data_IF_120510519533
#
_entry.id   IF_120510519533
#
_cell.length_a   1.000
_cell.length_b   1.000
_cell.length_c   1.000
_cell.angle_alpha   90.00
_cell.angle_beta   90.00
_cell.angle_gamma   90.00
#
_symmetry.space_group_name_H-M   'P 1'
#
loop_
_entity.id
_entity.type
_entity.pdbx_description
1 polymer ?
#
# COMPACT_ATOMS: atom_id res chain seq x y z
N UNK A 1 -2.76 30.20 -7.96
CA UNK A 1 -0.88 29.54 -7.82
C UNK A 1 -0.60 28.32 -8.81
N UNK A 2 0.54 29.01 -9.37
CA UNK A 2 1.05 28.64 -10.89
C UNK A 2 1.92 27.56 -10.65
N UNK A 3 1.90 26.33 -10.49
CA UNK A 3 3.03 25.57 -10.29
C UNK A 3 4.33 25.86 -10.91
N UNK A 4 5.06 25.62 -9.76
CA UNK A 4 6.56 25.79 -10.46
C UNK A 4 7.23 24.59 -11.68
N UNK A 5 6.90 24.86 -12.46
CA UNK A 5 7.54 23.73 -13.88
C UNK A 5 9.28 23.02 -13.06
N UNK A 6 9.81 23.74 -12.16
CA UNK A 6 10.83 23.12 -11.30
C UNK A 6 11.00 21.91 -10.86
N UNK A 7 9.08 22.17 -9.88
CA UNK A 7 9.19 21.02 -8.97
C UNK A 7 8.38 19.48 -10.03
N UNK A 8 8.03 20.28 -11.15
CA UNK A 8 7.38 18.80 -11.89
C UNK A 8 8.41 18.14 -12.11
N UNK A 9 9.60 18.11 -12.72
CA UNK A 9 10.69 17.27 -13.44
C UNK A 9 10.81 16.29 -12.15
N UNK A 10 11.61 17.55 -11.05
CA UNK A 10 12.13 16.65 -9.84
C UNK A 10 11.16 15.76 -9.30
N UNK A 11 10.16 15.68 -9.40
CA UNK A 11 9.12 14.55 -8.48
C UNK A 11 9.03 13.54 -9.48
N UNK A 12 8.84 13.51 -10.69
CA UNK A 12 9.27 12.78 -11.77
C UNK A 12 10.81 12.14 -11.66
N UNK A 13 11.69 12.55 -11.85
CA UNK A 13 13.22 12.01 -11.80
C UNK A 13 13.12 10.88 -10.80
N UNK A 14 13.02 11.63 -9.38
CA UNK A 14 12.65 10.54 -8.39
C UNK A 14 11.70 9.54 -8.12
N UNK A 15 11.08 9.23 -9.29
CA UNK A 15 9.66 8.64 -9.09
C UNK A 15 10.46 7.33 -9.81
N UNK A 16 10.90 8.04 -11.20
CA UNK A 16 11.53 7.23 -12.06
C UNK A 16 12.93 6.23 -11.00
N UNK A 17 13.45 7.22 -10.55
CA UNK A 17 14.24 6.66 -9.73
C UNK A 17 14.20 5.59 -9.00
N UNK A 18 13.37 5.47 -8.11
CA UNK A 18 12.66 4.74 -7.04
C UNK A 18 12.20 3.42 -7.64
N UNK A 19 11.71 3.62 -9.12
CA UNK A 19 11.02 2.59 -9.23
C UNK A 19 12.03 1.77 -10.58
N UNK A 20 13.02 2.14 -10.88
CA UNK A 20 14.29 1.36 -11.54
C UNK A 20 15.13 0.42 -10.64
N UNK A 21 15.68 1.45 -9.01
CA UNK A 21 16.37 0.82 -8.36
C UNK A 21 15.73 -0.49 -7.84
N UNK A 22 13.93 -0.78 -7.32
CA UNK A 22 13.28 -1.70 -6.98
C UNK A 22 12.60 -2.89 -7.52
N UNK A 23 12.39 -2.33 -9.15
CA UNK A 23 11.30 -3.25 -9.84
C UNK A 23 12.26 -4.72 -9.56
N UNK A 24 13.60 -5.10 -9.78
CA UNK A 24 14.14 -6.47 -9.73
C UNK A 24 13.99 -7.23 -8.57
N UNK A 25 13.65 -6.81 -7.47
CA UNK A 25 13.76 -7.58 -6.06
C UNK A 25 12.42 -8.20 -5.83
N UNK A 26 12.30 -9.51 -5.59
CA UNK A 26 11.51 -10.08 -5.11
C UNK A 26 10.54 -10.16 -3.78
N UNK A 27 12.12 -9.50 -3.24
CA UNK A 27 12.17 -8.60 -1.64
C UNK A 27 11.10 -8.80 -1.04
N UNK A 28 10.65 -8.94 0.33
CA UNK A 28 9.07 -8.53 1.09
C UNK A 28 9.91 -7.05 1.35
N UNK A 29 11.46 -7.01 1.78
CA UNK A 29 11.30 -5.64 2.60
C UNK A 29 11.84 -4.47 1.80
N UNK A 30 12.36 -5.16 0.28
CA UNK A 30 12.38 -4.18 -0.15
C UNK A 30 11.54 -3.50 -1.30
N UNK A 31 10.66 -4.08 -0.98
CA UNK A 31 8.83 -3.62 -1.53
C UNK A 31 8.10 -2.71 -0.44
N UNK A 32 8.14 -3.45 1.12
CA UNK A 32 7.66 -2.09 2.06
C UNK A 32 8.39 -1.03 1.76
N UNK A 33 9.70 -1.31 1.93
CA UNK A 33 10.77 0.06 1.40
C UNK A 33 10.25 0.92 0.41
N UNK A 34 10.02 0.67 -0.85
CA UNK A 34 9.33 0.80 -1.67
C UNK A 34 8.11 1.78 -1.22
N UNK A 35 7.35 1.08 -1.00
CA UNK A 35 5.86 1.48 -0.53
C UNK A 35 6.18 3.13 0.44
N UNK A 36 6.75 2.49 1.26
CA UNK A 36 7.50 3.48 2.03
C UNK A 36 7.51 5.03 1.43
N UNK A 37 8.89 5.09 0.18
CA UNK A 37 9.65 5.58 -0.41
C UNK A 37 8.44 6.14 -1.26
N UNK A 38 7.59 5.72 -1.68
CA UNK A 38 6.99 6.70 -2.30
C UNK A 38 5.64 7.41 -1.70
N UNK A 39 5.06 6.77 -0.50
CA UNK A 39 4.32 7.34 0.46
C UNK A 39 4.97 8.70 0.66
N UNK A 40 6.36 8.90 0.67
CA UNK A 40 7.05 9.92 1.05
C UNK A 40 7.03 10.92 0.31
N UNK A 41 7.27 10.15 -0.69
CA UNK A 41 7.14 11.29 -2.17
C UNK A 41 5.82 11.53 -2.32
N UNK A 42 4.85 11.01 -2.09
CA UNK A 42 3.39 11.58 -2.66
C UNK A 42 2.85 13.00 -1.52
N UNK A 43 3.52 12.38 -0.07
CA UNK A 43 3.31 14.06 0.69
C UNK A 43 4.43 15.22 0.43
N UNK A 44 5.60 14.70 -0.24
CA UNK A 44 6.37 15.61 -0.17
C UNK A 44 5.38 16.47 -1.29
N UNK A 45 5.20 15.80 -2.78
CA UNK A 45 4.92 16.50 -3.46
C UNK A 45 3.74 17.32 -3.22
N UNK A 46 2.61 16.86 -2.46
CA UNK A 46 1.45 17.56 -2.11
C UNK A 46 1.84 18.70 -0.93
N UNK A 47 2.78 18.93 -0.14
CA UNK A 47 3.62 20.01 0.54
C UNK A 47 3.64 20.96 -0.27
N UNK A 48 4.65 20.59 -1.49
CA UNK A 48 5.14 21.55 -2.61
C UNK A 48 4.60 21.79 -3.11
N UNK A 49 3.25 21.39 -3.65
CA UNK A 49 2.31 22.01 -4.74
C UNK A 49 2.58 21.55 -5.67
N UNK A 50 2.64 20.14 -6.07
CA UNK A 50 3.16 19.38 -7.01
C UNK A 50 1.80 19.59 -8.00
N UNK A 51 2.08 19.43 -9.23
CA UNK A 51 1.00 19.02 -10.46
C UNK A 51 0.34 18.43 -10.34
N UNK A 52 -1.18 18.39 -10.43
CA UNK A 52 -2.13 16.88 -10.49
C UNK A 52 -1.15 16.03 -11.55
N UNK A 53 -1.11 16.33 -12.66
CA UNK A 53 -0.52 15.33 -13.37
C UNK A 53 0.67 14.73 -12.96
N UNK A 54 1.26 14.90 -11.74
CA UNK A 54 2.72 14.52 -11.37
C UNK A 54 2.30 13.60 -9.91
N UNK A 55 1.28 14.15 -9.31
CA UNK A 55 1.03 13.72 -7.90
C UNK A 55 0.08 12.49 -8.68
N UNK A 56 -0.99 12.62 -9.95
CA UNK A 56 -1.67 11.13 -10.36
C UNK A 56 -0.68 9.91 -10.34
N UNK A 57 0.46 9.94 -11.20
CA UNK A 57 1.55 9.39 -11.48
C UNK A 57 2.45 8.75 -10.33
N UNK A 58 2.59 9.41 -9.28
CA UNK A 58 3.19 9.09 -7.70
C UNK A 58 1.78 8.34 -7.22
N UNK A 59 0.70 8.39 -7.26
CA UNK A 59 -0.69 7.92 -6.74
C UNK A 59 -0.41 6.35 -7.10
N UNK A 60 -0.83 6.50 -8.43
CA UNK A 60 -0.62 5.16 -9.23
C UNK A 60 0.65 4.59 -8.79
N UNK A 61 1.48 4.97 -9.21
CA UNK A 61 2.89 3.90 -8.54
C UNK A 61 2.87 3.27 -7.29
N UNK A 62 2.32 4.21 -6.55
CA UNK A 62 2.05 4.03 -4.60
C UNK A 62 0.78 2.71 -4.75
N UNK A 63 -0.21 3.27 -5.28
CA UNK A 63 -1.21 2.04 -5.79
C UNK A 63 -0.74 0.62 -6.32
N UNK A 64 -0.02 0.77 -7.23
CA UNK A 64 0.53 -0.53 -7.99
C UNK A 64 1.53 -1.53 -6.96
N UNK A 65 2.44 -0.85 -6.38
CA UNK A 65 3.14 -1.71 -5.30
C UNK A 65 2.16 -1.84 -3.78
N UNK A 66 1.35 -1.09 -3.69
CA UNK A 66 0.36 -1.51 -3.01
C UNK A 66 -0.05 -2.96 -2.73
N UNK A 67 -0.27 -3.10 -4.19
CA UNK A 67 -0.82 -4.04 -4.90
C UNK A 67 0.15 -5.31 -4.55
N UNK A 68 1.39 -5.50 -5.45
CA UNK A 68 2.14 -6.42 -5.53
C UNK A 68 2.58 -6.95 -3.70
N UNK A 69 2.25 -5.84 -2.44
CA UNK A 69 2.51 -5.89 -1.17
C UNK A 69 1.79 -6.60 -0.68
N UNK A 70 0.00 -6.58 -1.06
CA UNK A 70 -1.00 -7.06 -0.22
C UNK A 70 -0.98 -8.45 -0.46
N UNK A 71 -0.58 -8.88 -2.25
CA UNK A 71 -0.80 -9.81 -3.12
C UNK A 71 -0.12 -11.18 -2.16
N UNK A 72 1.43 -10.53 -1.70
CA UNK A 72 2.51 -11.44 -1.39
C UNK A 72 2.53 -12.21 0.37
N UNK A 73 1.27 -10.75 0.95
CA UNK A 73 1.29 -10.99 2.15
C UNK A 73 0.64 -12.78 2.54
N UNK A 74 1.67 -12.97 3.39
CA UNK A 74 0.45 -14.66 3.38
C UNK A 74 -0.82 -14.44 4.23
N UNK A 75 -1.35 -14.62 3.13
CA UNK A 75 -3.17 -14.82 3.73
C UNK A 75 -3.10 -15.30 5.47
N UNK A 76 -3.55 -14.64 6.22
CA UNK A 76 -3.75 -14.73 7.58
C UNK A 76 -5.17 -15.29 7.78
N UNK A 77 -5.41 -15.75 6.39
CA UNK A 77 -7.10 -16.77 6.20
C UNK A 77 -6.44 -17.72 7.00
N UNK A 78 -7.08 -18.17 8.21
CA UNK A 78 -7.53 -19.10 9.24
C UNK A 78 -7.62 -19.97 8.22
N UNK A 79 -7.39 -21.27 8.45
CA UNK A 79 -7.91 -22.55 7.85
C UNK A 79 -9.36 -22.41 7.90
N UNK A 80 -10.17 -22.54 7.21
CA UNK A 80 -12.01 -22.77 6.99
C UNK A 80 -12.13 -23.68 8.21
N UNK A 81 -11.28 -24.45 8.66
CA UNK A 81 -11.93 -25.47 9.67
C UNK A 81 -11.66 -24.77 11.12
N UNK A 82 -10.66 -23.75 11.06
CA UNK A 82 -10.48 -22.36 12.64
C UNK A 82 -11.87 -21.88 12.74
N UNK A 83 -11.81 -21.10 11.37
CA UNK A 83 -13.39 -20.43 11.28
C UNK A 83 -14.40 -21.04 11.35
N UNK A 84 -14.50 -22.26 11.08
CA UNK A 84 -15.79 -23.03 11.50
C UNK A 84 -16.05 -23.19 12.71
N UNK A 85 -15.02 -23.61 13.78
CA UNK A 85 -14.61 -24.09 14.90
C UNK A 85 -14.98 -22.92 15.28
N UNK A 86 -14.72 -21.70 15.59
CA UNK A 86 -14.85 -20.21 16.21
C UNK A 86 -16.33 -20.24 15.96
N UNK A 87 -16.89 -20.21 15.11
CA UNK A 87 -18.59 -19.60 14.28
C UNK A 87 -18.98 -20.94 15.26
N UNK A 88 -18.79 -21.88 15.52
CA UNK A 88 -19.90 -22.94 16.33
C UNK A 88 -19.82 -22.61 17.68
N UNK A 89 -18.36 -22.61 18.53
CA UNK A 89 -17.88 -22.22 19.48
C UNK A 89 -18.99 -20.43 20.10
N UNK A 90 -19.04 -19.33 19.23
CA UNK A 90 -19.91 -18.57 19.03
C UNK A 90 -21.69 -19.06 19.23
N UNK A 91 -22.00 -19.95 18.69
CA UNK A 91 -23.17 -20.17 19.08
C UNK A 91 -23.65 -21.16 20.05
N UNK A 92 -22.86 -21.94 20.45
CA UNK A 92 -22.67 -22.41 22.40
C UNK A 92 -22.97 -21.32 23.29
N UNK A 93 -22.53 -20.61 23.09
CA UNK A 93 -23.09 -19.31 24.20
C UNK A 93 -23.80 -18.41 24.10
N UNK A 94 -24.95 -18.72 23.31
CA UNK A 94 -26.55 -17.98 22.82
C UNK A 94 -27.44 -18.82 23.46
N UNK A 95 -26.72 -20.17 23.58
CA UNK A 95 -27.98 -21.29 24.13
C UNK A 95 -27.96 -21.82 25.36
N UNK A 96 -27.26 -20.94 26.29
CA UNK A 96 -26.64 -21.15 27.67
C UNK A 96 -27.31 -20.24 28.54
N UNK A 97 -28.94 -19.59 27.92
CA UNK A 97 -29.45 -19.23 29.13
C UNK A 97 -31.35 -19.33 29.04
N UNK A 98 -31.67 -20.24 29.70
CA UNK A 98 -33.35 -19.99 30.11
C UNK A 98 -33.30 -20.30 31.60
N UNK A 99 -33.80 -19.14 32.36
CA UNK A 99 -34.48 -18.83 33.34
C UNK A 99 -33.67 -18.84 34.85
#
# INVERSE_FOLDING_TARGET
>A
MRADPCHRNRFEDELAALLATKHASDDAEAREALFAALSRLERQALIAGAADPTLHKIAEARFLVGILRDSMRPSRIAPLRSLLRLAAETRCVVEGEPA
#
